data_IF_464765847315
#
_entry.id   IF_464765847315
#
_cell.length_a   1.000
_cell.length_b   1.000
_cell.length_c   1.000
_cell.angle_alpha   90.00
_cell.angle_beta   90.00
_cell.angle_gamma   90.00
#
_symmetry.space_group_name_H-M   'P 1'
#
loop_
_entity.id
_entity.type
_entity.pdbx_description
1 polymer ?
#
# COMPACT_ATOMS: atom_id res chain seq x y z
N UNK A 1 10.12 53.17 22.08
CA UNK A 1 9.39 52.02 21.72
C UNK A 1 10.00 51.31 21.27
N UNK A 2 9.65 50.18 22.34
CA UNK A 2 10.26 49.36 23.27
C UNK A 2 9.52 47.73 22.23
N UNK A 3 10.90 47.33 21.63
CA UNK A 3 10.17 45.61 21.49
C UNK A 3 10.04 44.79 22.05
N UNK A 4 9.43 44.13 22.27
CA UNK A 4 8.54 43.18 22.91
C UNK A 4 9.03 41.68 22.74
N UNK A 5 9.94 40.91 23.08
CA UNK A 5 11.60 39.85 22.90
C UNK A 5 10.42 38.72 23.32
N UNK A 6 9.80 38.29 23.14
CA UNK A 6 9.34 36.97 23.93
C UNK A 6 10.04 35.61 23.63
N UNK A 7 11.17 35.37 24.61
CA UNK A 7 11.89 34.25 24.45
C UNK A 7 11.58 33.33 24.97
N UNK A 8 11.52 32.36 24.79
CA UNK A 8 11.13 31.01 25.50
C UNK A 8 11.79 29.99 26.18
N UNK A 9 11.94 29.83 27.13
CA UNK A 9 12.82 28.93 27.80
C UNK A 9 12.57 27.01 28.45
N UNK A 10 13.48 26.47 27.56
CA UNK A 10 12.92 25.02 27.35
C UNK A 10 14.37 24.19 28.29
N UNK A 11 13.87 23.12 29.15
CA UNK A 11 14.72 22.60 30.39
C UNK A 11 14.24 21.27 29.58
N UNK A 12 15.88 20.51 29.44
CA UNK A 12 16.01 19.46 28.87
C UNK A 12 17.32 19.12 29.57
N UNK A 13 17.66 17.91 30.52
CA UNK A 13 18.42 17.74 31.60
C UNK A 13 19.47 18.39 31.96
N UNK A 14 19.00 19.57 32.49
CA UNK A 14 19.22 19.98 34.12
C UNK A 14 19.66 21.22 33.30
N UNK A 15 19.85 21.25 32.11
CA UNK A 15 20.65 22.82 31.73
C UNK A 15 19.33 23.31 30.89
N UNK A 16 19.70 25.01 30.85
CA UNK A 16 18.78 25.84 30.30
C UNK A 16 19.21 26.47 28.58
N UNK A 17 18.22 26.14 27.97
CA UNK A 17 18.50 26.93 26.65
C UNK A 17 17.60 27.69 26.63
N UNK A 18 18.21 29.02 25.38
CA UNK A 18 17.28 30.34 25.12
C UNK A 18 16.80 29.99 23.63
N UNK A 19 15.70 29.59 23.45
CA UNK A 19 15.28 29.29 21.98
C UNK A 19 14.81 30.97 21.47
N UNK A 20 15.72 31.34 20.19
CA UNK A 20 15.27 32.36 19.72
C UNK A 20 14.37 32.35 18.66
N UNK A 21 12.84 32.99 18.54
CA UNK A 21 12.35 32.90 17.65
C UNK A 21 12.33 33.55 16.64
N UNK A 22 12.54 33.10 15.52
CA UNK A 22 12.98 33.88 14.12
C UNK A 22 11.99 34.27 13.36
N UNK A 23 11.31 35.27 13.80
CA UNK A 23 9.73 35.65 13.00
C UNK A 23 10.44 35.95 11.13
N UNK A 24 9.62 34.63 10.20
CA UNK A 24 9.78 35.10 9.09
C UNK A 24 8.68 35.90 8.73
N UNK A 25 8.85 37.16 8.49
CA UNK A 25 7.72 38.08 8.06
C UNK A 25 7.52 38.00 6.55
N UNK A 26 6.44 37.79 6.06
CA UNK A 26 6.10 37.22 4.66
C UNK A 26 6.23 38.71 3.79
N UNK A 27 7.58 38.42 2.87
CA UNK A 27 7.65 39.21 1.98
C UNK A 27 7.15 38.61 0.74
N UNK A 28 6.44 37.66 0.38
CA UNK A 28 5.69 37.36 -1.10
C UNK A 28 4.37 37.76 -1.13
N UNK A 29 3.76 38.66 -1.07
CA UNK A 29 2.62 39.53 -1.27
C UNK A 29 2.82 40.41 -2.06
N UNK A 30 3.55 40.99 -2.79
CA UNK A 30 4.04 42.18 -3.52
C UNK A 30 4.34 42.17 -5.00
N UNK A 31 3.87 40.49 -5.77
CA UNK A 31 4.40 40.11 -7.13
C UNK A 31 3.36 39.67 -7.56
N UNK A 32 2.03 39.82 -7.30
CA UNK A 32 0.99 39.16 -8.10
C UNK A 32 -0.47 40.06 -8.19
N UNK A 33 0.24 41.19 -8.47
CA UNK A 33 -0.54 42.21 -9.12
C UNK A 33 -0.28 43.20 -10.15
N UNK A 34 0.72 42.85 -11.12
CA UNK A 34 0.36 43.79 -12.50
C UNK A 34 0.47 42.63 -13.32
N UNK A 35 0.02 41.95 -13.57
CA UNK A 35 -0.56 41.22 -14.58
C UNK A 35 -2.06 40.64 -15.11
N UNK A 36 -2.54 41.92 -15.37
CA UNK A 36 -4.13 41.87 -15.46
C UNK A 36 -4.56 42.95 -16.34
N UNK A 37 -4.05 43.45 -17.64
CA UNK A 37 -4.87 44.24 -18.60
C UNK A 37 -4.22 44.20 -19.74
N UNK A 38 -4.80 43.68 -20.74
CA UNK A 38 -4.40 43.93 -22.08
C UNK A 38 -5.07 42.22 -22.90
N UNK A 39 -6.30 42.24 -23.43
CA UNK A 39 -6.63 41.91 -24.51
C UNK A 39 -8.18 41.90 -24.76
N UNK A 40 -8.62 42.93 -25.30
CA UNK A 40 -10.01 43.21 -25.18
C UNK A 40 -10.00 43.42 -26.98
N UNK A 41 -10.70 42.49 -28.29
CA UNK A 41 -10.76 43.01 -28.90
C UNK A 41 -10.28 41.85 -30.22
N UNK A 42 -11.42 41.08 -30.79
CA UNK A 42 -11.43 40.36 -32.07
C UNK A 42 -12.40 39.28 -32.17
N UNK A 43 -13.68 39.72 -32.78
CA UNK A 43 -14.70 39.45 -33.34
C UNK A 43 -14.45 38.48 -34.45
N UNK A 44 -14.71 37.42 -34.61
CA UNK A 44 -14.60 36.66 -36.23
C UNK A 44 -15.39 35.72 -35.41
N UNK A 45 -16.67 35.24 -36.40
CA UNK A 45 -17.56 34.30 -36.41
C UNK A 45 -17.24 33.54 -37.38
N UNK A 46 -17.20 31.86 -36.96
CA UNK A 46 -17.05 31.22 -37.70
C UNK A 46 -17.66 29.82 -37.33
N UNK A 47 -18.78 28.84 -37.62
CA UNK A 47 -19.62 27.95 -36.88
C UNK A 47 -19.23 26.57 -36.29
N UNK A 48 -19.09 26.35 -35.27
CA UNK A 48 -18.66 25.08 -34.40
C UNK A 48 -19.02 24.10 -35.36
N UNK A 49 -18.23 23.34 -35.16
CA UNK A 49 -17.73 21.79 -35.05
C UNK A 49 -18.11 21.02 -34.00
N UNK A 50 -19.12 20.71 -32.97
CA UNK A 50 -19.36 20.27 -32.00
C UNK A 50 -18.16 18.75 -31.88
N UNK A 51 -17.38 18.68 -31.60
CA UNK A 51 -16.26 17.81 -30.96
C UNK A 51 -15.56 17.58 -29.71
N UNK A 52 -16.17 18.08 -28.74
CA UNK A 52 -16.34 18.06 -27.38
C UNK A 52 -15.74 16.80 -26.71
N UNK A 53 -14.61 16.15 -26.75
CA UNK A 53 -14.06 14.88 -26.61
C UNK A 53 -14.30 15.53 -25.15
N UNK A 54 -15.18 14.96 -24.36
CA UNK A 54 -15.24 14.89 -22.35
C UNK A 54 -14.06 13.76 -22.41
N UNK A 55 -13.18 14.09 -21.62
CA UNK A 55 -12.20 13.75 -20.96
C UNK A 55 -12.70 12.48 -19.94
N UNK A 56 -13.28 11.57 -20.63
CA UNK A 56 -13.76 10.21 -19.59
C UNK A 56 -13.03 10.29 -18.52
N UNK A 57 -12.95 10.01 -17.44
CA UNK A 57 -12.04 9.75 -16.56
C UNK A 57 -12.25 8.03 -16.70
N UNK A 58 -11.14 7.27 -16.83
CA UNK A 58 -10.87 5.74 -17.13
C UNK A 58 -11.48 5.30 -15.65
N UNK A 59 -12.69 4.92 -15.76
CA UNK A 59 -13.36 4.03 -15.17
C UNK A 59 -13.10 2.62 -15.70
N UNK A 60 -12.48 1.94 -14.74
CA UNK A 60 -11.58 0.55 -14.91
C UNK A 60 -12.83 -0.35 -15.93
N UNK A 61 -12.68 -0.89 -17.28
CA UNK A 61 -13.34 -1.56 -17.83
C UNK A 61 -14.23 -2.73 -17.04
N UNK A 62 -15.47 -2.53 -17.35
CA UNK A 62 -15.98 -3.92 -15.75
C UNK A 62 -16.13 -5.31 -17.15
N UNK A 63 -14.75 -5.50 -16.92
CA UNK A 63 -14.80 -7.01 -17.71
C UNK A 63 -13.43 -7.98 -17.34
N UNK A 64 -12.50 -7.38 -16.72
CA UNK A 64 -11.71 -7.86 -16.48
C UNK A 64 -12.46 -8.83 -15.28
N UNK A 65 -12.34 -10.30 -15.29
CA UNK A 65 -12.53 -10.96 -14.33
C UNK A 65 -10.78 -11.28 -13.44
N UNK A 66 -10.69 -10.50 -12.19
CA UNK A 66 -9.55 -11.15 -11.67
C UNK A 66 -9.40 -12.27 -10.70
N UNK A 67 -8.20 -12.77 -10.49
CA UNK A 67 -8.16 -14.33 -9.93
C UNK A 67 -8.36 -13.91 -8.42
N UNK A 68 -9.17 -14.85 -8.14
CA UNK A 68 -9.66 -15.19 -6.73
C UNK A 68 -9.08 -15.85 -5.89
N UNK A 69 -8.33 -15.19 -4.98
CA UNK A 69 -7.72 -15.95 -3.65
C UNK A 69 -8.53 -16.23 -2.65
N UNK A 70 -8.58 -17.55 -1.95
CA UNK A 70 -9.10 -18.14 -1.13
C UNK A 70 -8.39 -18.95 0.12
N UNK A 71 -8.24 -17.67 1.48
CA UNK A 71 -7.15 -18.27 2.63
C UNK A 71 -7.95 -19.09 3.54
N UNK A 72 -8.59 -20.23 4.24
CA UNK A 72 -8.81 -21.19 4.67
C UNK A 72 -8.17 -21.14 6.16
N UNK A 73 -8.30 -20.60 7.22
CA UNK A 73 -7.55 -20.65 8.34
C UNK A 73 -8.30 -21.68 9.58
N UNK A 74 -6.97 -22.37 10.20
CA UNK A 74 -7.20 -23.05 11.49
C UNK A 74 -8.57 -23.04 12.20
N UNK A 75 -9.14 -22.42 12.33
CA UNK A 75 -10.24 -21.93 13.54
C UNK A 75 -11.47 -22.13 12.25
N UNK A 76 -11.58 -22.06 11.16
CA UNK A 76 -12.56 -22.26 9.54
C UNK A 76 -13.01 -20.92 9.34
N UNK A 77 -12.27 -20.10 10.00
CA UNK A 77 -12.58 -18.37 9.00
C UNK A 77 -12.00 -18.63 7.65
N UNK A 78 -12.59 -17.85 6.91
CA UNK A 78 -12.50 -17.91 5.27
C UNK A 78 -12.20 -16.73 4.97
N UNK A 79 -11.22 -16.23 4.28
CA UNK A 79 -10.72 -14.90 3.55
C UNK A 79 -10.70 -15.00 2.19
N UNK A 80 -11.53 -14.62 0.95
CA UNK A 80 -11.42 -14.07 -0.04
C UNK A 80 -10.95 -12.79 -0.21
N UNK A 81 -9.94 -13.04 -1.65
CA UNK A 81 -9.47 -11.79 -1.97
C UNK A 81 -9.34 -11.92 -3.45
N UNK A 82 -9.60 -10.41 -4.05
CA UNK A 82 -9.58 -10.31 -6.00
C UNK A 82 -7.75 -9.54 -5.62
N UNK A 83 -7.34 -10.30 -6.90
CA UNK A 83 -5.89 -10.15 -7.20
C UNK A 83 -6.29 -8.94 -8.11
N UNK A 84 -5.05 -7.97 -8.46
CA UNK A 84 -5.30 -7.20 -9.75
C UNK A 84 -3.38 -7.55 -10.44
N UNK A 85 -3.54 -8.02 -11.65
CA UNK A 85 -2.67 -8.39 -12.76
C UNK A 85 -2.02 -6.88 -13.12
N UNK A 86 -3.36 -6.36 -13.29
CA UNK A 86 -2.77 -4.71 -14.04
C UNK A 86 -2.27 -4.10 -13.24
N UNK A 87 -2.27 -3.97 -11.90
CA UNK A 87 -1.64 -2.85 -10.81
C UNK A 87 -0.31 -3.30 -10.50
N UNK A 88 0.05 -4.76 -10.46
CA UNK A 88 1.10 -5.29 -9.98
C UNK A 88 1.49 -6.92 -10.51
N UNK A 89 1.44 -6.57 -12.23
CA UNK A 89 1.67 -7.92 -12.63
C UNK A 89 2.94 -9.20 -12.33
N UNK A 90 3.90 -8.38 -12.00
CA UNK A 90 4.92 -9.50 -11.48
C UNK A 90 4.29 -9.98 -10.20
N UNK A 91 4.16 -9.57 -9.45
CA UNK A 91 3.48 -9.65 -8.05
C UNK A 91 2.71 -11.09 -7.74
N UNK A 92 1.57 -10.49 -8.58
CA UNK A 92 0.60 -11.32 -8.75
C UNK A 92 0.86 -12.67 -9.43
N UNK A 93 1.80 -12.41 -10.65
CA UNK A 93 2.35 -13.69 -10.91
C UNK A 93 3.05 -14.85 -9.91
N UNK A 94 3.62 -14.33 -9.29
CA UNK A 94 4.59 -14.49 -7.92
C UNK A 94 4.01 -15.04 -7.06
N UNK A 95 2.40 -14.69 -6.35
CA UNK A 95 1.37 -14.52 -5.31
C UNK A 95 1.24 -16.13 -5.75
N UNK A 96 0.24 -16.24 -7.30
CA UNK A 96 -0.30 -17.33 -7.92
C UNK A 96 0.66 -18.53 -7.60
N UNK A 97 1.82 -18.29 -8.03
CA UNK A 97 2.71 -19.04 -8.77
C UNK A 97 3.02 -20.04 -7.48
N UNK A 98 3.39 -18.99 -5.90
CA UNK A 98 3.80 -19.57 -4.86
C UNK A 98 2.31 -20.28 -4.16
N UNK A 99 1.38 -20.00 -4.36
CA UNK A 99 -0.09 -20.29 -3.91
C UNK A 99 -0.22 -22.04 -5.22
N UNK A 100 0.13 -22.52 -6.18
CA UNK A 100 -0.24 -23.08 -6.70
C UNK A 100 0.53 -24.36 -6.19
N UNK A 101 1.60 -24.34 -6.18
CA UNK A 101 3.05 -25.23 -5.46
C UNK A 101 2.61 -25.04 -4.30
N UNK A 102 2.06 -24.56 -3.17
CA UNK A 102 0.90 -24.79 -1.68
C UNK A 102 2.43 -24.44 -0.65
N UNK A 103 3.16 -23.84 -1.24
CA UNK A 103 3.75 -22.73 -0.28
C UNK A 103 3.43 -22.38 0.96
N UNK A 104 1.77 -21.65 0.65
CA UNK A 104 1.50 -20.75 1.83
C UNK A 104 0.50 -21.58 2.94
N UNK A 105 0.36 -23.11 2.58
CA UNK A 105 -0.49 -23.89 3.28
C UNK A 105 0.23 -24.62 4.48
N UNK A 106 -0.03 -24.37 5.74
CA UNK A 106 0.47 -24.18 7.07
C UNK A 106 1.21 -22.94 7.33
N UNK A 107 1.82 -21.94 6.67
CA UNK A 107 2.31 -20.80 6.80
C UNK A 107 1.11 -19.88 7.93
N UNK A 108 2.18 -19.12 8.91
CA UNK A 108 1.12 -18.45 9.91
C UNK A 108 1.21 -16.77 9.68
N UNK A 109 0.05 -16.37 10.43
CA UNK A 109 0.36 -14.84 10.43
C UNK A 109 1.32 -14.52 11.52
N UNK A 110 2.38 -14.18 11.14
CA UNK A 110 3.64 -13.88 12.32
C UNK A 110 3.64 -12.83 12.73
N UNK A 111 3.21 -11.58 12.33
CA UNK A 111 3.04 -10.60 13.45
C UNK A 111 1.64 -9.36 12.84
N UNK A 112 1.35 -9.37 13.88
CA UNK A 112 -0.45 -8.31 13.94
C UNK A 112 -0.11 -7.36 14.68
N UNK A 113 -0.68 -5.98 13.87
CA UNK A 113 -0.36 -4.35 14.50
C UNK A 113 -1.94 -3.78 14.44
N UNK A 114 -2.78 -3.88 15.72
CA UNK A 114 -4.48 -3.06 15.50
C UNK A 114 -3.90 -2.13 15.23
N UNK A 115 -5.04 -1.87 13.96
CA UNK A 115 -5.18 -0.09 13.06
C UNK A 115 -3.37 -0.47 11.81
N UNK A 116 -3.41 -1.32 11.86
CA UNK A 116 -2.26 -1.36 10.98
C UNK A 116 -2.82 -2.52 9.86
N UNK A 117 -2.05 -3.54 10.18
CA UNK A 117 -2.10 -4.71 9.44
C UNK A 117 -1.95 -6.14 9.86
N UNK A 118 -2.25 -6.87 9.32
CA UNK A 118 -2.01 -8.59 9.54
C UNK A 118 -0.50 -9.36 8.76
N UNK A 119 0.57 -9.56 8.95
CA UNK A 119 1.66 -9.98 8.07
C UNK A 119 1.80 -11.63 8.09
N UNK A 120 2.14 -12.22 6.94
CA UNK A 120 2.36 -13.87 6.72
C UNK A 120 2.63 -14.16 5.68
N UNK A 121 2.95 -15.80 5.38
CA UNK A 121 3.66 -15.57 4.34
C UNK A 121 5.14 -15.96 3.91
N UNK A 122 5.38 -16.38 5.66
CA UNK A 122 6.46 -16.74 6.07
C UNK A 122 6.72 -18.14 6.16
N UNK A 123 7.57 -19.12 5.56
CA UNK A 123 7.25 -20.36 5.74
C UNK A 123 8.48 -20.88 7.26
N UNK A 124 9.22 -19.99 7.33
CA UNK A 124 9.50 -20.23 8.88
C UNK A 124 8.99 -19.34 10.28
N UNK A 125 8.36 -18.69 9.74
CA UNK A 125 7.30 -17.96 10.63
C UNK A 125 8.18 -17.21 11.73
N UNK A 126 9.39 -16.53 11.19
CA UNK A 126 10.08 -15.67 11.83
C UNK A 126 10.05 -14.14 11.65
N UNK A 127 9.61 -14.27 10.04
CA UNK A 127 9.53 -12.91 9.76
C UNK A 127 10.91 -12.74 8.68
N UNK A 128 11.74 -13.56 8.63
CA UNK A 128 13.00 -13.62 7.88
C UNK A 128 12.99 -14.45 6.76
N UNK A 129 12.24 -15.27 6.54
CA UNK A 129 11.72 -16.54 5.55
C UNK A 129 11.59 -15.82 4.16
N UNK A 130 11.20 -17.13 2.96
CA UNK A 130 10.73 -16.73 1.85
C UNK A 130 11.47 -17.41 0.83
N UNK A 131 10.77 -17.25 0.14
CA UNK A 131 10.78 -18.63 -1.37
C UNK A 131 12.23 -19.29 -1.65
N UNK A 132 13.07 -18.46 -1.54
CA UNK A 132 14.71 -18.73 -1.83
C UNK A 132 14.75 -17.65 -3.30
N UNK A 133 14.55 -16.70 -3.44
CA UNK A 133 14.81 -15.84 -4.18
C UNK A 133 13.66 -14.62 -3.87
N UNK A 134 13.80 -13.08 -4.42
CA UNK A 134 13.06 -12.15 -4.75
C UNK A 134 12.57 -11.76 -5.96
N UNK A 135 11.86 -10.80 -5.91
CA UNK A 135 11.27 -10.10 -7.49
C UNK A 135 11.17 -8.84 -7.42
N UNK A 136 10.88 -7.95 -8.19
CA UNK A 136 11.55 -6.71 -8.35
C UNK A 136 10.03 -6.25 -7.78
N UNK A 137 10.30 -4.49 -6.79
CA UNK A 137 9.30 -3.71 -6.42
C UNK A 137 8.57 -3.58 -7.41
N UNK A 138 6.82 -3.64 -7.47
CA UNK A 138 6.45 -3.18 -8.37
C UNK A 138 5.40 -1.25 -7.75
N UNK A 139 6.04 -0.44 -7.51
CA UNK A 139 5.61 0.64 -6.49
C UNK A 139 6.52 2.23 -7.13
N UNK A 140 6.39 2.71 -7.10
CA UNK A 140 6.26 3.86 -7.62
C UNK A 140 7.77 4.91 -7.17
N UNK A 141 8.25 4.58 -5.96
CA UNK A 141 9.87 4.53 -5.45
C UNK A 141 10.35 3.84 -6.22
N UNK A 142 10.33 2.46 -6.50
CA UNK A 142 11.22 1.88 -7.78
C UNK A 142 11.15 2.23 -9.33
N UNK A 143 10.35 3.49 -9.63
CA UNK A 143 10.14 3.64 -11.08
C UNK A 143 8.61 3.24 -11.60
N UNK A 144 8.20 2.25 -10.54
CA UNK A 144 6.85 1.40 -11.54
C UNK A 144 5.38 2.14 -10.75
N UNK A 145 4.32 2.44 -11.84
CA UNK A 145 3.19 2.66 -11.52
C UNK A 145 2.46 2.20 -10.65
N UNK A 146 2.20 1.98 -9.73
CA UNK A 146 0.93 1.49 -9.04
C UNK A 146 0.49 2.66 -7.76
N UNK A 147 -0.81 2.55 -8.37
CA UNK A 147 -1.65 3.87 -7.72
C UNK A 147 -2.87 2.88 -6.85
N UNK A 148 -2.74 1.93 -6.35
CA UNK A 148 -3.57 0.87 -5.48
C UNK A 148 -3.65 1.53 -4.35
N UNK A 149 -4.09 2.15 -3.47
CA UNK A 149 -3.62 2.78 -2.40
C UNK A 149 -4.34 1.88 -1.37
N UNK A 150 -3.09 2.24 0.30
CA UNK A 150 -3.40 1.17 1.28
C UNK A 150 -4.14 1.35 1.95
N UNK A 151 -5.50 0.96 1.57
CA UNK A 151 -7.05 1.14 2.11
C UNK A 151 -7.07 -0.52 3.30
N UNK A 152 -7.99 -0.17 4.00
CA UNK A 152 -8.77 -1.60 4.62
C UNK A 152 -8.91 -2.50 3.37
N UNK A 153 -8.32 -3.99 3.41
CA UNK A 153 -8.64 -4.94 3.13
C UNK A 153 -7.32 -4.85 1.98
N UNK A 154 -6.66 -4.07 1.71
CA UNK A 154 -5.75 -3.95 0.88
C UNK A 154 -4.80 -5.17 1.19
N UNK A 155 -4.19 -5.96 -0.33
CA UNK A 155 -3.10 -6.98 0.16
C UNK A 155 -1.66 -6.06 -0.42
N UNK A 156 -0.76 -6.22 0.03
CA UNK A 156 0.44 -5.40 -0.28
C UNK A 156 1.79 -6.52 0.01
N UNK A 157 2.68 -6.69 -0.77
CA UNK A 157 4.28 -7.51 -0.51
C UNK A 157 4.98 -6.48 0.51
N UNK A 158 5.24 -7.72 1.48
CA UNK A 158 6.45 -6.69 2.97
C UNK A 158 7.31 -7.29 1.50
N UNK A 159 8.87 -6.59 2.31
CA UNK A 159 9.99 -6.70 1.41
C UNK A 159 11.59 -6.10 2.81
N UNK A 160 12.64 -6.64 2.45
CA UNK A 160 13.52 -5.74 3.21
C UNK A 160 13.08 -4.02 2.61
N UNK A 161 14.73 -3.47 3.59
CA UNK A 161 15.12 -2.19 3.20
C UNK A 161 15.11 -2.14 2.32
N UNK A 162 16.04 -3.09 1.17
CA UNK A 162 16.61 -2.67 -0.73
C UNK A 162 14.87 -3.13 -0.99
N UNK A 163 14.55 -2.16 -2.28
CA UNK A 163 13.64 -1.98 -3.30
C UNK A 163 12.87 -3.36 -3.74
N UNK A 164 13.66 -4.37 -4.10
CA UNK A 164 13.57 -5.68 -4.77
C UNK A 164 13.86 -6.70 -4.26
N UNK A 165 13.53 -6.92 -2.64
CA UNK A 165 13.76 -7.61 -1.82
C UNK A 165 12.15 -8.43 -1.27
N UNK A 166 11.26 -8.25 -2.10
CA UNK A 166 10.01 -8.80 -1.98
C UNK A 166 10.27 -10.87 -2.40
N UNK A 167 9.24 -11.52 -1.58
CA UNK A 167 9.91 -12.75 -1.77
C UNK A 167 8.36 -13.45 -1.91
N UNK A 168 7.93 -14.08 -0.57
CA UNK A 168 6.00 -14.41 -0.20
C UNK A 168 5.60 -14.08 0.93
N UNK A 169 6.18 -12.86 1.61
CA UNK A 169 5.69 -12.39 2.57
C UNK A 169 4.59 -10.96 2.03
N UNK A 170 3.48 -11.25 2.76
CA UNK A 170 2.60 -10.22 2.09
C UNK A 170 1.57 -9.81 3.41
N UNK A 171 1.34 -8.87 3.53
CA UNK A 171 0.19 -8.27 4.46
C UNK A 171 -1.35 -7.63 3.78
N UNK A 172 -1.94 -8.13 5.00
CA UNK A 172 -3.30 -7.63 5.01
C UNK A 172 -3.26 -6.15 5.81
N UNK A 173 -4.03 -4.95 4.91
CA UNK A 173 -4.67 -3.74 5.59
C UNK A 173 -5.48 -3.79 6.51
N UNK A 174 -5.59 -3.82 7.62
CA UNK A 174 -6.72 -3.71 8.85
C UNK A 174 -6.94 -1.92 9.00
N UNK A 175 -6.37 -1.19 8.38
CA UNK A 175 -6.72 0.33 8.34
C UNK A 175 -6.06 1.14 7.30
N UNK A 176 -6.77 2.15 7.50
CA UNK A 176 -5.58 2.98 5.96
C UNK A 176 -4.45 3.74 6.07
N UNK A 177 -3.24 3.33 5.36
CA UNK A 177 -2.53 3.93 5.69
C UNK A 177 -1.49 4.66 4.41
N UNK A 178 -1.46 5.97 4.86
CA UNK A 178 -1.22 6.70 2.97
C UNK A 178 0.29 6.46 3.01
N UNK A 179 0.82 6.61 4.13
CA UNK A 179 1.95 6.35 4.34
C UNK A 179 3.25 5.19 3.36
N UNK A 180 2.44 4.28 3.03
CA UNK A 180 2.66 3.18 2.71
C UNK A 180 3.01 3.52 1.06
N UNK A 181 1.72 4.24 0.66
CA UNK A 181 1.59 5.03 -0.85
C UNK A 181 2.96 4.76 -1.67
N UNK A 182 2.90 4.35 -2.49
CA UNK A 182 4.10 4.30 -3.69
C UNK A 182 5.34 4.07 -3.10
N UNK A 183 5.65 3.03 -2.21
CA UNK A 183 6.72 2.56 -1.43
C UNK A 183 6.45 1.07 -1.23
N UNK A 184 5.21 0.41 -1.18
CA UNK A 184 5.25 -1.18 -0.93
C UNK A 184 4.51 -1.56 -2.36
N UNK A 185 4.49 -2.51 -2.52
CA UNK A 185 3.66 -3.24 -4.24
C UNK A 185 2.10 -4.01 -3.62
N UNK A 186 0.94 -2.87 -3.92
CA UNK A 186 -0.01 -3.33 -3.50
C UNK A 186 -0.77 -4.42 -4.75
N UNK A 187 -1.35 -5.17 -4.45
CA UNK A 187 -1.27 -6.10 -5.20
C UNK A 187 -3.24 -7.03 -5.60
N UNK A 188 -3.93 -6.85 -4.04
CA UNK A 188 -5.32 -7.05 -4.74
C UNK A 188 -5.95 -6.62 -3.13
N UNK A 189 -7.18 -7.02 -2.97
CA UNK A 189 -7.85 -6.59 -1.94
C UNK A 189 -8.70 -7.28 -1.66
N UNK A 190 -8.96 -7.63 -0.26
CA UNK A 190 -9.96 -8.51 0.29
C UNK A 190 -11.84 -8.17 0.23
N UNK A 191 -12.50 -9.09 -0.22
CA UNK A 191 -13.81 -8.97 -1.06
C UNK A 191 -14.66 -9.89 0.03
N UNK A 192 -14.31 -10.94 0.89
CA UNK A 192 -15.08 -11.75 1.78
C UNK A 192 -14.10 -11.65 3.07
N UNK A 193 -14.36 -12.05 4.33
CA UNK A 193 -13.85 -12.65 5.41
C UNK A 193 -12.97 -11.71 6.18
N UNK A 194 -13.69 -10.24 5.87
CA UNK A 194 -12.84 -8.81 6.67
C UNK A 194 -13.30 -8.99 7.96
N UNK A 195 -14.08 -9.10 8.73
CA UNK A 195 -14.07 -9.64 10.33
C UNK A 195 -13.14 -10.74 10.38
N UNK A 196 -12.65 -11.66 9.58
CA UNK A 196 -11.45 -12.77 9.84
C UNK A 196 -10.44 -11.46 10.32
N UNK A 197 -9.94 -11.09 9.19
CA UNK A 197 -8.77 -10.44 9.05
C UNK A 197 -8.94 -9.52 10.50
N UNK A 198 -10.13 -8.69 10.29
CA UNK A 198 -10.44 -7.56 11.76
C UNK A 198 -10.06 -8.94 13.23
N UNK A 199 -10.40 -9.74 13.22
CA UNK A 199 -10.60 -10.82 14.63
C UNK A 199 -9.20 -11.10 14.68
N UNK A 200 -8.14 -11.68 13.77
CA UNK A 200 -7.11 -11.76 13.77
C UNK A 200 -6.01 -10.60 14.51
N UNK A 201 -6.44 -9.56 13.47
CA UNK A 201 -5.30 -8.44 14.36
C UNK A 201 -5.75 -8.13 15.75
N UNK A 202 -6.64 -8.52 16.30
CA UNK A 202 -6.95 -7.90 17.18
C UNK A 202 -6.54 -9.01 18.75
N UNK A 203 -5.39 -10.09 17.94
CA UNK A 203 -5.70 -11.71 18.58
C UNK A 203 -4.26 -11.21 20.11
N UNK A 204 -4.04 -11.37 20.97
CA UNK A 204 -3.49 -11.33 22.38
C UNK A 204 -1.65 -11.54 21.53
N UNK A 205 -1.24 -11.11 21.82
CA UNK A 205 0.14 -10.49 20.73
C UNK A 205 1.68 -10.36 22.09
N UNK A 206 2.40 -10.40 21.98
CA UNK A 206 4.19 -10.34 22.61
C UNK A 206 4.50 -8.91 22.08
N UNK A 207 5.52 -8.34 22.87
CA UNK A 207 6.00 -6.54 22.63
C UNK A 207 6.54 -6.93 20.78
N UNK A 208 6.70 -7.93 20.52
CA UNK A 208 7.06 -8.06 18.75
C UNK A 208 6.30 -8.11 17.74
N UNK A 209 5.00 -7.72 18.64
CA UNK A 209 3.52 -7.96 17.92
C UNK A 209 3.48 -9.17 17.06
N UNK A 210 4.12 -10.47 17.88
CA UNK A 210 3.66 -11.58 17.07
C UNK A 210 2.32 -12.45 18.32
N UNK A 211 1.41 -12.58 17.59
CA UNK A 211 0.43 -12.97 18.48
C UNK A 211 0.52 -14.20 19.14
N UNK A 212 0.12 -14.83 20.10
CA UNK A 212 0.73 -15.59 21.42
C UNK A 212 0.43 -16.98 21.27
N UNK A 213 -0.93 -17.25 19.85
CA UNK A 213 -1.38 -18.52 18.88
C UNK A 213 -1.42 -18.20 17.75
N UNK A 214 -0.12 -17.90 17.09
CA UNK A 214 -0.44 -17.59 15.91
C UNK A 214 -0.86 -18.51 14.87
N UNK A 215 -2.24 -17.15 14.53
CA UNK A 215 -3.17 -18.51 13.67
C UNK A 215 -2.09 -18.85 12.07
N UNK A 216 -3.27 -20.19 12.03
CA UNK A 216 -2.38 -21.09 10.58
C UNK A 216 -3.33 -20.66 9.30
N UNK A 217 -2.51 -20.73 8.15
CA UNK A 217 -3.61 -20.79 6.85
C UNK A 217 -3.35 -22.39 6.77
N UNK A 218 -4.25 -23.07 6.63
CA UNK A 218 -4.55 -24.43 6.54
C UNK A 218 -4.51 -24.59 5.00
N UNK A 219 -5.23 -23.51 4.38
CA UNK A 219 -5.05 -24.03 3.11
C UNK A 219 -5.25 -22.44 2.14
N UNK A 220 -4.38 -22.42 0.98
CA UNK A 220 -4.81 -21.57 0.13
C UNK A 220 -4.71 -21.70 -1.04
N UNK A 221 -5.91 -21.12 -1.88
CA UNK A 221 -6.23 -21.50 -3.04
C UNK A 221 -6.41 -20.24 -3.77
N UNK A 222 -6.05 -20.58 -5.18
CA UNK A 222 -6.49 -19.41 -6.27
C UNK A 222 -7.27 -19.84 -7.23
N UNK A 223 -8.66 -19.37 -7.59
CA UNK A 223 -9.45 -19.44 -9.24
C UNK A 223 -8.43 -18.11 -9.91
N UNK A 224 -8.19 -18.54 -11.13
CA UNK A 224 -7.67 -17.99 -12.32
C UNK A 224 -8.61 -17.85 -13.53
N UNK A 225 -9.97 -18.08 -13.40
CA UNK A 225 -11.04 -18.30 -13.89
C UNK A 225 -10.69 -18.75 -15.20
N UNK A 226 -9.68 -19.78 -15.51
CA UNK A 226 -9.10 -19.82 -16.76
C UNK A 226 -8.01 -19.10 -17.35
N UNK A 227 -7.70 -18.61 -16.73
CA UNK A 227 -6.44 -17.57 -17.38
C UNK A 227 -5.14 -18.14 -16.58
N UNK A 228 -3.87 -18.09 -17.76
CA UNK A 228 -2.89 -19.05 -17.34
C UNK A 228 -2.07 -17.67 -17.01
N UNK A 229 -1.43 -17.70 -15.70
CA UNK A 229 -0.34 -17.34 -15.29
C UNK A 229 0.97 -17.29 -15.44
N UNK A 230 2.26 -16.48 -16.32
CA UNK A 230 3.25 -16.70 -16.41
C UNK A 230 4.45 -17.05 -14.62
N UNK A 231 5.35 -17.69 -14.23
CA UNK A 231 6.23 -17.52 -13.35
C UNK A 231 6.49 -16.18 -13.50
N UNK A 232 7.31 -15.85 -12.28
CA UNK A 232 7.69 -14.90 -11.89
C UNK A 232 8.97 -14.57 -12.49
N UNK A 233 9.11 -12.98 -12.43
CA UNK A 233 10.33 -12.60 -13.04
C UNK A 233 11.45 -12.83 -11.33
N UNK A 234 12.18 -13.27 -11.75
CA UNK A 234 12.90 -13.23 -10.20
C UNK A 234 14.24 -12.27 -10.37
N UNK A 235 14.42 -11.87 -9.11
CA UNK A 235 16.20 -10.70 -9.56
C UNK A 235 17.19 -11.66 -8.66
N UNK A 236 17.87 -11.88 -9.15
CA UNK A 236 19.58 -12.46 -8.76
C UNK A 236 20.05 -11.92 -8.13
#
# INVERSE_FOLDING_TARGET
>A
MMSDEQSSLLMIKGEIYTVKRIRRTPVILLLMMTLLMIFAAGCGNKPADNNAAAATEGVPSATASHPVVTIEMDNGGIIKAELYPEVAPNTVNNFISLIQKGFYDGTIFHRVIPGFMIQGGDPEGTGMGGPGYSIAGEFLANGFTNNLLHTEGVLSMARGQAMDTAGSQFFIMTATSPHLDGSYAAFGKVTEGLDVVQAIVNLPRNDSDRPDTPPVMTKVTVDTLGVTYPEPEKVE
#
